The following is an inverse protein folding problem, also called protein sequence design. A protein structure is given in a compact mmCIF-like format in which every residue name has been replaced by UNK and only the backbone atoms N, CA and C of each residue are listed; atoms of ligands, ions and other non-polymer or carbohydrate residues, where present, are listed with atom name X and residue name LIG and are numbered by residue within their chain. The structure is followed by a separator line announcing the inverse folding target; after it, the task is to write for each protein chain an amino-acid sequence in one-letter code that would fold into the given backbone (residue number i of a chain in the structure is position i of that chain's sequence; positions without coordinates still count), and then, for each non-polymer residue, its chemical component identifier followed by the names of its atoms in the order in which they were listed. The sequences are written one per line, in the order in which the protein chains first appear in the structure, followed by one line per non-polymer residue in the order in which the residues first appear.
data_IF_333560185409
#
_entry.id   IF_333560185409
#
_cell.length_a   1.000
_cell.length_b   1.000
_cell.length_c   1.000
_cell.angle_alpha   90.00
_cell.angle_beta   90.00
_cell.angle_gamma   90.00
#
_symmetry.space_group_name_H-M   'P 1'
#
loop_
_entity.id
_entity.type
_entity.pdbx_description
1 polymer ?
#
# COMPACT_ATOMS: atom_id res chain seq x y z
N UNK A 1 -4.53 5.72 -15.89
CA UNK A 1 -3.80 7.46 -16.45
C UNK A 1 -2.64 7.25 -15.64
N UNK A 2 -1.57 7.36 -16.80
CA UNK A 2 -0.18 7.73 -16.25
C UNK A 2 0.41 9.10 -15.44
N UNK A 3 0.39 8.93 -14.36
CA UNK A 3 0.55 10.36 -14.00
C UNK A 3 1.99 11.35 -14.58
N UNK A 4 1.52 12.92 -14.46
CA UNK A 4 2.29 13.02 -15.03
C UNK A 4 3.85 13.44 -14.72
N UNK A 5 3.93 12.70 -13.20
CA UNK A 5 5.02 12.61 -12.63
C UNK A 5 5.81 11.57 -13.05
N UNK A 6 4.96 10.37 -13.46
CA UNK A 6 5.56 9.16 -14.21
C UNK A 6 5.99 9.77 -15.84
N UNK A 7 5.68 10.28 -16.18
CA UNK A 7 6.28 10.65 -17.58
C UNK A 7 7.72 11.62 -16.76
N UNK A 8 7.63 12.44 -15.72
CA UNK A 8 8.73 13.16 -15.52
C UNK A 8 9.95 12.43 -14.96
N UNK A 9 9.56 11.47 -14.57
CA UNK A 9 10.59 10.54 -13.91
C UNK A 9 11.19 9.37 -14.92
N UNK A 10 10.74 9.12 -15.89
CA UNK A 10 10.73 8.66 -17.21
C UNK A 10 11.80 9.72 -18.06
N UNK A 11 11.98 10.81 -17.96
CA UNK A 11 12.86 11.69 -18.88
C UNK A 11 14.23 12.16 -18.27
N UNK A 12 14.15 11.80 -16.67
CA UNK A 12 15.60 11.99 -15.91
C UNK A 12 16.28 10.89 -15.13
N UNK A 13 16.84 10.12 -15.51
CA UNK A 13 17.25 9.07 -15.18
C UNK A 13 17.91 9.42 -13.77
N UNK A 14 18.41 10.64 -13.34
CA UNK A 14 18.92 11.13 -12.13
C UNK A 14 18.04 11.08 -11.44
N UNK A 15 16.86 11.87 -11.15
CA UNK A 15 15.29 12.04 -10.82
C UNK A 15 15.42 10.62 -10.11
N UNK A 16 14.92 9.50 -11.29
CA UNK A 16 14.47 8.66 -10.87
C UNK A 16 16.04 7.50 -9.64
N UNK A 17 16.87 7.76 -9.75
CA UNK A 17 18.01 7.40 -8.94
C UNK A 17 17.50 7.84 -7.46
N UNK A 18 17.52 9.72 -7.54
CA UNK A 18 16.90 10.00 -6.44
C UNK A 18 15.91 9.98 -5.58
N UNK A 19 14.70 9.32 -6.61
CA UNK A 19 13.43 9.63 -5.84
C UNK A 19 13.60 7.73 -5.03
N UNK A 20 14.42 6.63 -5.78
CA UNK A 20 14.25 5.34 -5.22
C UNK A 20 15.26 5.21 -4.40
N UNK A 21 16.62 6.55 -4.16
CA UNK A 21 17.75 6.31 -2.90
C UNK A 21 16.73 7.15 -1.74
N UNK A 22 16.03 8.24 -2.25
CA UNK A 22 15.22 8.62 -0.87
C UNK A 22 13.98 7.47 -0.37
N UNK A 23 13.36 6.65 -0.86
CA UNK A 23 12.28 5.32 -0.08
C UNK A 23 13.28 4.48 -0.01
N UNK A 24 14.36 4.36 -0.19
CA UNK A 24 15.04 2.89 0.60
C UNK A 24 15.93 3.91 1.91
N UNK A 25 16.05 4.85 1.71
CA UNK A 25 16.74 5.79 3.29
C UNK A 25 15.63 6.01 4.01
N UNK A 26 14.17 5.64 3.48
CA UNK A 26 12.69 5.62 5.05
C UNK A 26 12.93 4.29 5.71
N UNK A 27 13.97 3.40 5.06
CA UNK A 27 13.42 1.66 5.86
C UNK A 27 15.22 1.67 6.65
N UNK A 28 16.40 2.20 5.62
CA UNK A 28 17.72 2.35 6.48
C UNK A 28 18.28 3.84 6.31
N UNK A 29 18.20 4.01 7.42
CA UNK A 29 18.52 5.19 8.60
C UNK A 29 19.96 5.50 7.94
N UNK A 30 20.88 4.39 7.59
CA UNK A 30 22.12 4.83 7.42
C UNK A 30 22.29 5.45 6.25
N UNK A 31 21.40 5.46 5.45
CA UNK A 31 21.54 5.73 4.20
C UNK A 31 21.13 7.46 4.24
N UNK A 32 21.62 8.92 3.47
CA UNK A 32 21.38 9.91 3.93
C UNK A 32 20.32 10.29 2.80
N UNK A 33 18.97 10.77 3.37
CA UNK A 33 18.14 11.50 2.92
C UNK A 33 18.45 12.22 1.67
N UNK A 34 17.97 12.31 0.27
CA UNK A 34 18.24 12.70 -0.41
C UNK A 34 17.48 13.32 -1.20
N UNK A 35 17.29 14.83 -1.38
CA UNK A 35 16.03 15.35 -2.45
C UNK A 35 15.90 15.03 -4.01
N UNK A 36 14.81 14.97 -4.74
CA UNK A 36 14.73 14.88 -5.82
C UNK A 36 14.86 16.13 -6.74
N UNK A 37 15.96 16.21 -6.98
CA UNK A 37 16.33 17.73 -7.82
C UNK A 37 16.54 17.51 -9.19
N UNK A 38 16.72 16.24 -9.52
CA UNK A 38 17.18 15.86 -10.71
C UNK A 38 18.88 16.20 -11.37
N UNK A 39 19.02 16.88 -10.49
CA UNK A 39 20.78 17.06 -10.16
C UNK A 39 21.80 16.09 -9.66
N UNK A 40 22.73 15.70 -10.25
CA UNK A 40 23.77 14.42 -9.55
C UNK A 40 24.41 15.60 -8.91
N UNK A 41 24.61 16.09 -7.44
CA UNK A 41 25.19 16.68 -6.54
C UNK A 41 26.19 15.89 -5.94
N UNK A 42 26.79 16.30 -5.21
CA UNK A 42 27.64 15.35 -4.04
C UNK A 42 27.27 14.83 -3.05
N UNK A 43 26.34 15.60 -2.66
CA UNK A 43 24.92 14.88 -1.39
C UNK A 43 24.34 13.48 -2.26
N UNK A 44 24.04 13.44 -3.66
CA UNK A 44 23.54 12.36 -4.27
C UNK A 44 24.53 11.11 -4.51
N UNK A 45 25.87 12.17 -4.38
CA UNK A 45 27.06 11.19 -4.67
C UNK A 45 27.41 10.33 -2.98
N UNK A 46 27.34 11.04 -2.13
CA UNK A 46 27.31 10.89 -0.74
C UNK A 46 26.33 9.36 -0.70
N UNK A 47 24.90 9.72 -1.09
CA UNK A 47 23.89 8.49 -0.70
C UNK A 47 24.36 7.85 -1.97
N UNK A 48 25.01 7.25 -2.89
CA UNK A 48 24.82 6.49 -3.41
C UNK A 48 26.66 5.67 -2.86
N UNK A 49 27.46 6.63 -2.18
CA UNK A 49 28.43 5.54 -1.67
C UNK A 49 27.68 5.41 -0.79
N UNK A 50 27.34 5.46 0.15
CA UNK A 50 26.87 5.03 1.63
C UNK A 50 25.72 3.93 1.07
N UNK A 51 24.79 3.92 0.12
CA UNK A 51 23.95 2.99 -0.37
C UNK A 51 25.07 1.69 -0.77
N UNK A 52 26.00 1.86 -1.45
CA UNK A 52 27.42 0.92 -2.10
C UNK A 52 27.78 0.18 -1.05
N UNK A 53 28.62 1.05 0.07
CA UNK A 53 29.01 0.16 0.82
C UNK A 53 28.19 -0.67 1.83
N UNK A 54 26.61 -0.03 2.37
CA UNK A 54 25.78 -0.95 2.80
C UNK A 54 25.45 -2.42 2.25
N UNK A 55 25.77 -2.23 0.73
CA UNK A 55 25.15 -3.36 -0.34
C UNK A 55 26.31 -4.34 -0.81
N UNK A 56 27.53 -4.15 0.47
CA UNK A 56 28.87 -4.87 0.00
C UNK A 56 29.08 -4.49 -1.63
N UNK A 57 28.88 -3.24 -2.22
CA UNK A 57 28.86 -2.72 -3.85
C UNK A 57 30.65 -2.01 -3.66
N UNK A 58 31.37 -1.92 -4.36
CA UNK A 58 32.41 -0.85 -4.70
C UNK A 58 32.08 0.83 -4.32
N UNK A 59 32.28 1.13 -3.10
CA UNK A 59 31.92 2.43 -3.57
C UNK A 59 32.75 3.65 -3.70
N UNK A 60 32.03 3.43 -4.93
CA UNK A 60 33.05 4.42 -5.78
C UNK A 60 32.26 5.65 -6.17
N UNK A 61 30.81 5.87 -5.76
CA UNK A 61 30.31 7.09 -5.62
C UNK A 61 29.85 7.51 -7.44
N UNK A 62 29.53 6.02 -8.17
CA UNK A 62 29.08 6.27 -9.51
C UNK A 62 28.01 5.34 -9.47
N UNK A 63 26.85 5.78 -10.28
CA UNK A 63 25.70 4.90 -10.57
C UNK A 63 26.31 3.88 -11.80
N UNK A 64 26.72 2.71 -11.24
CA UNK A 64 26.88 1.65 -13.04
C UNK A 64 25.83 0.57 -12.59
N UNK A 65 25.63 -0.25 -13.53
CA UNK A 65 24.70 -1.46 -13.54
C UNK A 65 24.67 -2.10 -12.74
N UNK A 66 25.57 -2.66 -11.74
CA UNK A 66 25.67 -3.40 -10.82
C UNK A 66 24.68 -2.40 -9.86
N UNK A 67 25.15 -1.57 -9.22
CA UNK A 67 24.23 -0.36 -8.35
C UNK A 67 22.94 -0.13 -9.09
N UNK A 68 23.13 0.28 -9.98
CA UNK A 68 21.69 0.03 -10.46
C UNK A 68 21.00 -0.87 -10.77
N UNK A 69 20.64 -2.50 -10.74
CA UNK A 69 20.46 -3.39 -10.57
C UNK A 69 20.32 -3.62 -9.21
N UNK A 70 21.37 -3.67 -8.19
CA UNK A 70 20.97 -3.64 -6.72
C UNK A 70 19.98 -2.56 -6.02
N UNK A 71 20.48 -1.65 -6.89
CA UNK A 71 18.86 -0.49 -6.17
C UNK A 71 17.60 -0.61 -6.58
N UNK A 72 17.43 -1.07 -8.13
CA UNK A 72 15.86 -1.73 -8.54
C UNK A 72 15.71 -2.48 -7.69
N UNK A 73 16.58 -3.99 -7.46
CA UNK A 73 16.27 -4.82 -6.33
C UNK A 73 16.20 -4.26 -5.01
N UNK A 74 16.56 -3.43 -4.44
CA UNK A 74 16.44 -3.13 -3.14
C UNK A 74 15.11 -2.16 -3.06
N UNK A 75 14.88 -1.37 -4.24
CA UNK A 75 13.98 -0.34 -4.51
C UNK A 75 12.64 -1.71 -5.07
N UNK A 76 13.02 -2.15 -5.18
CA UNK A 76 11.56 -3.08 -5.68
C UNK A 76 11.33 -4.32 -4.07
N UNK A 77 12.22 -4.54 -3.10
CA UNK A 77 12.22 -4.73 -1.90
C UNK A 77 11.18 -3.88 -1.02
N UNK A 78 12.01 -2.31 -1.16
CA UNK A 78 11.41 -1.37 -0.35
C UNK A 78 10.09 -1.48 -0.97
N UNK A 79 9.78 -1.38 -2.05
CA UNK A 79 8.36 -0.85 -2.68
C UNK A 79 7.52 -2.30 -2.44
N UNK A 80 7.77 -3.62 -2.24
CA UNK A 80 7.13 -4.46 -1.59
C UNK A 80 6.64 -3.93 -0.22
N UNK A 81 7.34 -3.29 0.54
CA UNK A 81 7.30 -2.20 2.10
C UNK A 81 6.43 -1.16 1.48
N UNK A 82 6.26 -0.92 0.63
CA UNK A 82 6.00 0.80 0.22
C UNK A 82 5.29 1.44 -0.82
N UNK A 83 4.91 0.37 -1.52
CA UNK A 83 4.41 0.27 -2.71
C UNK A 83 2.78 -0.67 -3.70
N UNK A 84 3.12 -1.36 -2.66
CA UNK A 84 1.39 -2.20 -2.60
C UNK A 84 0.85 -0.88 -1.80
N UNK A 85 -0.21 -0.15 -2.84
CA UNK A 85 -1.20 1.08 -1.80
C UNK A 85 -1.18 -0.08 -0.07
N UNK A 86 -0.75 0.70 0.56
CA UNK A 86 -1.22 0.15 1.54
C UNK A 86 -2.99 -0.28 1.98
N UNK A 87 -3.21 -1.54 1.85
CA UNK A 87 -4.62 -1.36 1.81
C UNK A 87 -4.68 -1.18 3.05
N UNK A 88 -5.38 0.00 3.47
CA UNK A 88 -6.00 0.70 4.12
C UNK A 88 -5.57 0.01 5.75
N UNK A 89 -4.75 0.62 6.18
CA UNK A 89 -3.96 -0.79 7.24
C UNK A 89 -4.52 -0.12 8.19
N UNK A 90 -6.06 -0.07 8.80
CA UNK A 90 -6.80 0.12 9.72
C UNK A 90 -6.77 -1.08 10.53
N UNK A 91 -7.29 -2.02 10.31
CA UNK A 91 -7.38 -3.57 10.64
C UNK A 91 -5.95 -3.86 12.09
N UNK A 92 -6.27 -2.82 13.46
CA UNK A 92 -5.32 -3.01 14.35
C UNK A 92 -4.58 -4.27 14.66
N UNK A 93 -3.05 -4.51 14.69
CA UNK A 93 -2.37 -5.48 15.20
C UNK A 93 -2.53 -6.50 15.94
N UNK A 94 -3.40 -5.85 17.10
CA UNK A 94 -3.96 -6.27 18.45
C UNK A 94 -5.18 -7.13 18.38
N UNK A 95 -6.24 -6.63 17.19
CA UNK A 95 -7.42 -7.04 17.24
C UNK A 95 -7.20 -8.55 16.73
N UNK A 96 -8.20 -9.40 17.02
CA UNK A 96 -8.05 -10.75 15.84
C UNK A 96 -9.22 -10.43 15.62
N UNK A 97 -10.61 -9.73 15.49
CA UNK A 97 -12.01 -9.56 15.00
C UNK A 97 -12.55 -8.54 15.25
N UNK A 98 -13.41 -8.04 14.58
CA UNK A 98 -14.49 -7.24 15.02
C UNK A 98 -16.10 -7.71 14.77
N UNK A 99 -16.72 -7.89 15.55
CA UNK A 99 -18.17 -8.41 15.84
C UNK A 99 -19.38 -7.53 16.24
N UNK A 100 -20.24 -7.77 16.15
CA UNK A 100 -21.96 -6.87 17.17
C UNK A 100 -21.44 -6.13 18.30
N UNK A 101 -21.84 -5.20 18.24
CA UNK A 101 -21.47 -3.95 18.93
C UNK A 101 -20.30 -2.98 19.27
N UNK A 102 -19.36 -3.76 18.33
CA UNK A 102 -17.98 -2.80 18.04
C UNK A 102 -18.10 -1.23 17.45
N UNK A 103 -17.29 -0.40 17.80
CA UNK A 103 -17.72 0.85 17.11
C UNK A 103 -16.21 1.31 16.55
N UNK A 104 -15.85 1.77 15.73
CA UNK A 104 -14.73 2.07 14.95
C UNK A 104 -14.27 2.98 13.70
N UNK A 105 -13.54 3.76 13.44
CA UNK A 105 -13.37 4.17 12.23
C UNK A 105 -13.23 3.23 10.95
N UNK A 106 -12.49 1.60 11.14
CA UNK A 106 -12.42 1.11 10.19
C UNK A 106 -13.93 0.45 10.41
N UNK A 107 -14.59 0.31 10.72
CA UNK A 107 -16.11 -0.22 10.33
C UNK A 107 -16.29 0.97 9.56
N UNK A 108 -16.81 2.35 9.96
CA UNK A 108 -17.00 3.04 8.95
C UNK A 108 -16.85 2.80 7.76
N UNK A 109 -15.48 2.85 7.43
CA UNK A 109 -14.67 2.55 6.08
C UNK A 109 -15.22 1.06 5.46
N UNK A 110 -15.59 0.21 6.41
CA UNK A 110 -15.98 -1.01 5.71
C UNK A 110 -17.32 -0.26 5.41
N UNK A 111 -18.58 -0.06 5.71
CA UNK A 111 -19.85 0.59 5.59
C UNK A 111 -19.63 1.02 4.45
N UNK A 112 -18.69 1.98 4.36
CA UNK A 112 -18.43 3.01 2.51
C UNK A 112 -18.15 1.89 1.29
N UNK A 113 -17.50 0.75 1.84
CA UNK A 113 -17.08 -0.22 0.52
C UNK A 113 -18.51 -1.16 0.61
N UNK A 114 -19.12 -1.60 2.03
CA UNK A 114 -20.22 -2.46 1.25
C UNK A 114 -21.20 -1.53 0.69
N UNK A 115 -21.74 -0.80 1.15
CA UNK A 115 -22.36 0.28 0.02
C UNK A 115 -21.92 0.36 -1.18
N UNK A 116 -20.79 0.53 -1.65
CA UNK A 116 -20.05 0.65 -3.20
C UNK A 116 -20.71 -1.19 -3.60
N UNK A 117 -20.51 -1.79 -2.57
CA UNK A 117 -21.03 -3.21 -3.33
C UNK A 117 -22.28 -3.16 -3.43
N UNK A 118 -23.80 -2.89 -2.70
CA UNK A 118 -24.82 -2.32 -3.06
C UNK A 118 -25.08 -1.80 -4.16
N UNK A 119 -24.21 -0.85 -4.59
CA UNK A 119 -24.87 -0.03 -5.58
C UNK A 119 -24.24 -0.62 -7.01
N UNK A 120 -23.36 -1.78 -6.88
CA UNK A 120 -22.98 -2.32 -8.38
C UNK A 120 -23.73 -3.74 -8.27
N UNK A 121 -24.00 -4.45 -7.26
CA UNK A 121 -24.53 -5.63 -6.68
C UNK A 121 -25.78 -5.88 -6.09
N UNK A 122 -26.64 -5.77 -6.77
CA UNK A 122 -28.39 -5.71 -5.65
C UNK A 122 -28.20 -6.92 -4.99
N UNK A 123 -27.73 -7.81 -4.58
CA UNK A 123 -28.07 -8.43 -3.35
C UNK A 123 -27.35 -8.48 -2.54
N UNK A 124 -26.30 -7.31 -2.04
CA UNK A 124 -25.97 -6.89 -1.17
C UNK A 124 -27.27 -6.11 -0.36
N UNK A 125 -27.43 -5.87 1.14
CA UNK A 125 -28.35 -5.32 1.37
C UNK A 125 -27.30 -4.13 1.76
N UNK A 126 -28.62 -2.45 1.46
CA UNK A 126 -28.34 -1.51 1.96
C UNK A 126 -27.64 -1.08 3.41
N UNK A 127 -26.49 -0.45 3.83
CA UNK A 127 -26.16 -0.72 4.93
C UNK A 127 -26.10 1.23 5.38
N UNK A 128 -26.04 1.17 6.49
CA UNK A 128 -26.06 2.74 7.33
C UNK A 128 -24.68 2.77 7.71
N UNK A 129 -23.83 4.17 7.13
CA UNK A 129 -22.81 4.94 7.53
C UNK A 129 -23.02 5.04 9.11
N UNK A 130 -22.71 4.39 9.97
CA UNK A 130 -22.70 4.70 11.21
C UNK A 130 -21.63 4.65 12.06
N UNK A 131 -20.56 3.47 11.31
CA UNK A 131 -19.12 3.33 12.36
C UNK A 131 -19.54 1.85 13.24
N UNK A 132 -20.59 1.50 13.32
CA UNK A 132 -21.10 0.71 14.14
C UNK A 132 -21.29 -0.79 13.48
N UNK A 133 -20.85 -1.69 13.71
CA UNK A 133 -21.14 -3.26 13.60
C UNK A 133 -22.36 -3.36 13.76
N UNK A 134 -23.43 -3.09 13.34
CA UNK A 134 -24.46 -3.27 13.66
C UNK A 134 -24.91 -4.51 12.58
N UNK A 135 -26.59 -5.21 12.56
CA UNK A 135 -26.82 -6.25 12.28
C UNK A 135 -26.93 -6.17 10.91
N UNK A 136 -27.00 -5.22 9.94
CA UNK A 136 -27.16 -5.51 8.64
C UNK A 136 -25.74 -4.92 8.40
N UNK A 137 -24.52 -4.90 9.14
CA UNK A 137 -23.10 -4.85 8.62
C UNK A 137 -22.59 -6.57 8.40
N UNK A 138 -23.43 -7.12 9.95
CA UNK A 138 -23.25 -8.67 10.11
C UNK A 138 -23.80 -9.26 8.78
N UNK A 139 -24.71 -8.99 8.52
CA UNK A 139 -25.36 -9.51 7.13
C UNK A 139 -24.75 -9.59 6.17
N UNK A 140 -24.42 -8.25 5.95
CA UNK A 140 -23.58 -7.66 4.35
C UNK A 140 -22.14 -9.04 4.71
N UNK A 141 -21.36 -8.57 5.51
CA UNK A 141 -20.23 -9.47 5.53
C UNK A 141 -20.60 -11.02 5.74
N UNK A 142 -21.11 -12.00 6.30
CA UNK A 142 -21.66 -12.92 5.35
C UNK A 142 -21.77 -13.33 4.11
N UNK A 143 -22.74 -12.76 3.61
CA UNK A 143 -23.19 -12.23 2.39
C UNK A 143 -21.64 -12.30 1.33
N UNK A 144 -20.88 -11.42 1.76
CA UNK A 144 -19.35 -11.51 1.25
C UNK A 144 -18.37 -12.73 1.35
N UNK A 145 -18.52 -12.84 2.83
CA UNK A 145 -17.96 -14.01 2.63
C UNK A 145 -18.38 -15.51 2.21
N UNK A 146 -19.69 -15.77 2.13
CA UNK A 146 -20.28 -16.30 1.10
C UNK A 146 -19.82 -16.41 0.00
N UNK A 147 -20.16 -15.39 -0.67
CA UNK A 147 -19.15 -15.11 -2.18
C UNK A 147 -18.22 -15.21 -2.44
N UNK A 148 -17.53 -15.21 -1.47
CA UNK A 148 -15.60 -14.97 -1.92
C UNK A 148 -15.56 -16.86 -1.12
N UNK A 149 -16.07 -17.68 -0.62
CA UNK A 149 -16.00 -18.76 -0.53
C UNK A 149 -15.37 -18.66 1.13
N UNK A 150 -15.30 -17.53 1.36
CA UNK A 150 -15.11 -18.00 3.26
C UNK A 150 -15.58 -18.35 3.83
N UNK A 151 -14.91 -19.08 5.51
CA UNK A 151 -16.23 -19.25 6.21
C UNK A 151 -16.92 -17.91 6.80
N UNK A 152 -18.50 -18.51 6.68
CA UNK A 152 -19.19 -17.51 6.91
C UNK A 152 -19.48 -17.04 8.48
N UNK A 153 -18.60 -16.65 9.03
CA UNK A 153 -18.21 -16.31 10.70
C UNK A 153 -19.08 -15.03 11.04
N UNK A 154 -19.41 -14.13 10.18
CA UNK A 154 -20.00 -12.69 10.38
C UNK A 154 -19.32 -12.09 11.42
N UNK A 155 -18.06 -12.32 11.17
CA UNK A 155 -16.84 -11.71 11.93
C UNK A 155 -15.84 -10.53 10.71
N UNK A 156 -15.54 -9.56 11.07
CA UNK A 156 -14.73 -8.51 10.09
C UNK A 156 -13.20 -9.29 10.70
N UNK A 157 -12.55 -10.31 10.02
CA UNK A 157 -11.47 -10.33 10.41
C UNK A 157 -10.56 -10.11 9.42
N UNK A 158 -8.93 -10.12 9.52
CA UNK A 158 -7.88 -9.98 8.49
C UNK A 158 -8.06 -10.69 7.11
N UNK A 159 -8.44 -11.89 7.18
CA UNK A 159 -9.12 -12.59 6.04
C UNK A 159 -10.17 -11.89 5.49
N UNK A 160 -10.92 -11.64 5.76
CA UNK A 160 -11.93 -10.84 5.38
C UNK A 160 -11.95 -9.42 4.84
N UNK A 161 -11.03 -9.12 5.58
CA UNK A 161 -10.87 -7.39 5.19
C UNK A 161 -9.89 -7.49 3.90
N UNK A 162 -8.83 -7.90 3.44
CA UNK A 162 -7.70 -8.39 2.57
C UNK A 162 -8.51 -8.36 1.72
N UNK A 163 -9.43 -9.59 1.41
CA UNK A 163 -9.99 -10.04 0.43
C UNK A 163 -10.80 -8.71 -0.16
N UNK A 164 -11.60 -8.34 0.53
CA UNK A 164 -12.83 -7.47 0.36
C UNK A 164 -11.67 -6.46 0.07
N UNK A 165 -10.75 -5.76 0.32
CA UNK A 165 -10.27 -4.61 -0.65
C UNK A 165 -9.75 -5.42 -1.77
N UNK A 166 -8.83 -6.30 -1.87
CA UNK A 166 -8.33 -6.72 -3.37
C UNK A 166 -9.60 -7.05 -3.75
N UNK A 167 -10.74 -7.32 -4.14
CA UNK A 167 -11.57 -7.29 -4.54
C UNK A 167 -12.28 -6.01 -4.95
N UNK A 168 -12.03 -4.93 -3.84
CA UNK A 168 -12.58 -3.56 -4.69
C UNK A 168 -11.83 -3.06 -5.47
N UNK A 169 -10.48 -3.04 -4.79
CA UNK A 169 -9.38 -2.81 -5.92
C UNK A 169 -9.56 -3.10 -7.39
N UNK A 170 -9.34 -4.61 -7.31
CA UNK A 170 -9.92 -5.35 -8.89
C UNK A 170 -10.87 -4.63 -9.37
N UNK A 171 -12.45 -4.98 -8.63
CA UNK A 171 -13.28 -3.97 -9.63
C UNK A 171 -13.67 -2.62 -9.41
N UNK A 172 -12.39 -2.00 -8.76
CA UNK A 172 -12.43 -0.98 -9.35
C UNK A 172 -13.43 0.17 -8.84
N UNK A 173 -14.01 0.05 -7.71
CA UNK A 173 -15.63 -0.05 -7.13
C UNK A 173 -15.20 1.42 -6.76
N UNK A 174 -14.70 2.47 -7.10
CA UNK A 174 -14.52 3.58 -7.07
C UNK A 174 -15.25 4.71 -7.89
N UNK A 175 -16.27 4.87 -7.55
CA UNK A 175 -17.34 6.10 -8.40
C UNK A 175 -16.28 7.69 -7.77
#
# INVERSE_FOLDING_TARGET
MKSKLDAVKAANPVLEIQFKLRDISNIHQDIPKVLPTGKFNGETELAVKEFQKKFNLPATGKVDFSTWSTLNKEHANCMHCINTPSPVCCFPKNVESYKRVDSCNLIYILQIILKNYHKKYKNYPDIDLNGVFDERTEEAVKMFQRSSYLLETGKLDRQTWNLLNKIHEICNLYE
#
